data_IF_872815928415
#
_entry.id   IF_872815928415
#
_cell.length_a   1.000
_cell.length_b   1.000
_cell.length_c   1.000
_cell.angle_alpha   90.00
_cell.angle_beta   90.00
_cell.angle_gamma   90.00
#
_symmetry.space_group_name_H-M   'P 1'
#
loop_
_entity.id
_entity.type
_entity.pdbx_description
1 polymer ?
#
# COMPACT_ATOMS: atom_id res chain seq x y z
N UNK A 1 39.47 -20.15 27.81
CA UNK A 1 39.13 -19.32 28.39
C UNK A 1 37.84 -20.43 29.25
N UNK A 2 37.87 -20.83 29.99
CA UNK A 2 36.67 -21.44 30.81
C UNK A 2 35.73 -21.05 32.17
N UNK A 3 34.40 -21.15 31.71
CA UNK A 3 33.96 -20.50 32.97
C UNK A 3 32.70 -21.35 33.34
N UNK A 4 33.01 -21.69 34.28
CA UNK A 4 32.15 -23.39 34.82
C UNK A 4 30.88 -22.32 35.93
N UNK A 5 30.00 -23.42 35.31
CA UNK A 5 28.29 -23.61 36.62
C UNK A 5 28.19 -23.00 37.56
N UNK A 6 27.34 -22.81 37.51
CA UNK A 6 26.11 -22.97 39.28
C UNK A 6 24.95 -23.66 38.64
N UNK A 7 25.18 -25.11 39.44
CA UNK A 7 23.53 -25.73 39.50
C UNK A 7 23.52 -25.14 40.88
N UNK A 8 22.40 -24.74 41.19
CA UNK A 8 21.24 -24.66 42.52
C UNK A 8 19.96 -25.35 42.51
N UNK A 9 19.92 -26.42 43.03
CA UNK A 9 19.19 -27.26 43.72
C UNK A 9 18.40 -26.67 44.72
N UNK A 10 17.12 -26.24 45.45
CA UNK A 10 16.39 -26.67 45.94
C UNK A 10 14.10 -26.31 45.77
N UNK A 11 14.14 -27.48 45.11
CA UNK A 11 13.48 -28.35 46.53
C UNK A 11 12.25 -27.60 47.28
N UNK A 12 11.07 -27.59 46.60
CA UNK A 12 9.41 -27.50 46.90
C UNK A 12 9.11 -26.97 48.51
N UNK A 13 7.39 -26.88 48.94
CA UNK A 13 6.69 -27.76 49.03
C UNK A 13 5.41 -27.08 48.13
N UNK A 14 4.84 -28.52 48.14
CA UNK A 14 3.66 -28.75 47.57
C UNK A 14 2.33 -27.88 48.47
N UNK A 15 1.59 -26.63 47.87
CA UNK A 15 0.08 -26.65 49.09
C UNK A 15 -0.47 -26.60 47.67
N UNK A 16 -1.15 -27.30 47.91
CA UNK A 16 -2.90 -27.37 47.61
C UNK A 16 -3.61 -25.99 47.97
N UNK A 17 -4.41 -25.26 47.03
CA UNK A 17 -5.15 -24.39 46.78
C UNK A 17 -6.09 -24.50 45.76
N UNK A 18 -7.11 -24.92 46.21
CA UNK A 18 -8.11 -25.39 45.01
C UNK A 18 -8.66 -23.85 45.41
N UNK A 19 -8.21 -22.88 44.22
CA UNK A 19 -9.68 -21.79 44.13
C UNK A 19 -9.96 -22.02 43.02
N UNK A 20 -11.52 -22.17 42.85
CA UNK A 20 -12.43 -21.58 41.76
C UNK A 20 -12.08 -20.10 41.35
N UNK A 21 -10.78 -20.36 40.51
CA UNK A 21 -10.56 -19.05 39.40
C UNK A 21 -11.87 -19.17 38.42
N UNK A 22 -13.16 -18.91 38.57
CA UNK A 22 -14.14 -18.38 37.80
C UNK A 22 -13.40 -17.28 36.76
N UNK A 23 -12.40 -17.62 35.64
CA UNK A 23 -11.95 -16.31 34.95
C UNK A 23 -13.22 -15.86 34.04
N UNK A 24 -13.64 -15.39 34.54
CA UNK A 24 -14.69 -14.38 33.92
C UNK A 24 -14.00 -13.56 32.33
N UNK A 25 -14.01 -14.22 31.76
CA UNK A 25 -14.03 -13.67 30.41
C UNK A 25 -14.21 -12.41 29.67
N UNK A 26 -13.77 -11.80 30.46
CA UNK A 26 -12.76 -10.26 29.84
C UNK A 26 -12.56 -10.45 28.51
N UNK A 27 -14.08 -10.02 28.38
CA UNK A 27 -14.12 -9.59 26.62
C UNK A 27 -13.90 -8.36 26.64
N UNK A 28 -12.43 -7.99 26.32
CA UNK A 28 -11.78 -6.80 26.11
C UNK A 28 -12.72 -5.81 24.90
N UNK A 29 -13.22 -4.66 24.99
CA UNK A 29 -13.78 -4.30 24.48
C UNK A 29 -13.06 -3.80 22.93
N UNK A 30 -13.81 -4.13 21.79
CA UNK A 30 -12.87 -4.27 20.64
C UNK A 30 -12.20 -3.11 20.84
N UNK A 31 -10.75 -3.15 20.51
CA UNK A 31 -9.76 -1.98 20.68
C UNK A 31 -10.25 -1.50 19.01
N UNK A 32 -10.64 0.43 19.21
CA UNK A 32 -10.71 1.18 18.13
C UNK A 32 -9.50 1.08 17.94
N UNK A 33 -8.69 0.38 17.36
CA UNK A 33 -7.30 0.58 16.92
C UNK A 33 -7.65 1.37 15.21
N UNK A 34 -7.38 2.36 15.70
CA UNK A 34 -7.40 2.60 14.41
C UNK A 34 -5.84 2.09 13.27
N UNK A 35 -6.36 1.64 12.07
CA UNK A 35 -4.88 1.19 11.52
C UNK A 35 -3.98 1.87 11.30
N UNK A 36 -2.48 1.49 11.18
CA UNK A 36 -1.28 2.33 11.20
C UNK A 36 -0.75 3.60 9.75
N UNK A 37 -0.24 4.18 9.82
CA UNK A 37 0.01 5.05 8.44
C UNK A 37 -0.70 4.01 7.21
N UNK A 38 -1.44 4.63 6.09
CA UNK A 38 -1.83 3.85 5.16
C UNK A 38 -1.34 5.02 3.85
N UNK A 39 -1.36 4.68 2.43
CA UNK A 39 -1.54 5.47 1.46
C UNK A 39 -2.55 6.63 1.69
N UNK A 40 -2.74 7.58 0.86
CA UNK A 40 -3.74 8.11 0.54
C UNK A 40 -5.08 7.55 -0.36
N UNK A 41 -4.09 7.42 -1.51
CA UNK A 41 -4.39 6.37 -3.15
C UNK A 41 -3.84 5.20 -3.10
N UNK A 42 -4.67 4.08 -3.39
CA UNK A 42 -3.88 3.30 -4.01
C UNK A 42 -4.87 2.97 -5.81
N UNK A 43 -3.87 3.69 -6.47
CA UNK A 43 -4.15 3.37 -7.83
C UNK A 43 -3.20 2.15 -9.01
N UNK A 44 -4.39 1.86 -9.65
CA UNK A 44 -4.38 0.54 -10.90
C UNK A 44 -4.57 0.95 -11.84
N UNK A 45 -3.12 0.61 -12.83
CA UNK A 45 -3.39 1.09 -14.10
C UNK A 45 -2.74 -0.02 -14.68
N UNK A 46 -3.85 -0.09 -16.02
CA UNK A 46 -3.66 -1.22 -17.08
C UNK A 46 -4.33 -0.66 -18.16
N UNK A 47 -4.50 -1.77 -19.53
CA UNK A 47 -4.67 -1.37 -21.07
C UNK A 47 -5.39 -2.24 -20.79
N UNK A 48 -6.35 -1.99 -22.08
CA UNK A 48 -7.64 -2.40 -22.35
C UNK A 48 -7.32 -3.67 -23.33
N UNK A 49 -5.94 -3.52 -24.33
CA UNK A 49 -5.63 -4.03 -25.24
C UNK A 49 -4.17 -5.14 -24.96
N UNK A 50 -4.16 -5.50 -23.71
CA UNK A 50 -2.91 -6.59 -23.33
C UNK A 50 -1.92 -5.90 -22.28
N UNK A 51 -0.32 -6.07 -22.39
CA UNK A 51 0.44 -5.52 -21.81
C UNK A 51 0.84 -3.93 -21.63
N UNK A 52 1.15 -3.02 -20.43
CA UNK A 52 1.49 -1.51 -21.47
C UNK A 52 2.59 -1.32 -21.52
N UNK A 53 2.20 -0.52 -22.23
CA UNK A 53 4.18 -0.19 -23.27
C UNK A 53 5.10 0.21 -22.43
N UNK A 54 6.09 -0.02 -22.81
CA UNK A 54 7.43 0.20 -21.49
C UNK A 54 7.52 1.72 -21.93
N UNK A 55 7.17 2.89 -22.48
CA UNK A 55 7.27 4.19 -22.38
C UNK A 55 5.98 4.22 -21.37
N UNK A 56 5.46 3.85 -20.90
CA UNK A 56 4.21 4.12 -19.57
C UNK A 56 4.58 5.26 -18.98
N UNK A 57 4.24 6.42 -18.53
CA UNK A 57 5.13 7.72 -18.06
C UNK A 57 3.19 7.54 -16.86
N UNK A 58 3.62 7.74 -15.81
CA UNK A 58 2.31 8.07 -14.37
C UNK A 58 3.13 9.81 -14.41
N UNK A 59 2.60 10.74 -14.50
CA UNK A 59 2.71 12.46 -13.81
C UNK A 59 1.31 12.05 -12.64
N UNK A 60 2.14 12.46 -11.59
CA UNK A 60 1.28 12.64 -10.08
C UNK A 60 1.67 14.40 -10.48
N UNK A 61 0.31 14.63 -9.95
CA UNK A 61 0.59 16.50 -9.32
C UNK A 61 -0.17 16.10 -8.01
N UNK A 62 0.61 16.87 -7.22
CA UNK A 62 0.28 17.18 -5.69
C UNK A 62 0.33 18.11 -4.99
N UNK A 63 -0.46 18.51 -3.97
CA UNK A 63 -0.20 20.00 -3.23
C UNK A 63 1.41 20.48 -2.61
N UNK A 64 2.17 19.57 -2.49
CA UNK A 64 3.58 19.63 -2.10
C UNK A 64 4.36 19.29 -3.61
N UNK A 65 3.87 19.17 -4.26
CA UNK A 65 4.86 18.63 -6.14
C UNK A 65 4.43 18.21 -6.60
N UNK A 66 5.25 17.67 -7.74
CA UNK A 66 5.36 16.26 -8.93
C UNK A 66 5.75 15.66 -8.94
N UNK A 67 5.32 14.39 -8.92
CA UNK A 67 6.56 13.08 -9.07
C UNK A 67 6.03 12.33 -10.57
N UNK A 68 7.44 11.96 -11.02
CA UNK A 68 6.76 11.57 -12.50
C UNK A 68 7.80 10.01 -12.74
N UNK A 69 6.83 8.85 -11.99
CA UNK A 69 7.09 7.26 -12.50
C UNK A 69 7.14 7.35 -13.61
N UNK A 70 8.31 6.37 -14.09
CA UNK A 70 8.01 5.80 -15.78
C UNK A 70 8.36 4.39 -15.39
N UNK A 71 7.88 3.53 -16.41
CA UNK A 71 7.93 2.21 -16.58
C UNK A 71 9.27 1.22 -16.77
N UNK A 72 10.21 2.17 -17.93
CA UNK A 72 11.48 1.74 -18.67
C UNK A 72 12.30 2.31 -17.30
N UNK A 73 12.03 3.51 -16.26
CA UNK A 73 12.72 3.59 -15.24
C UNK A 73 12.59 3.79 -14.03
N UNK A 74 12.47 2.79 -13.28
CA UNK A 74 11.68 2.22 -12.23
C UNK A 74 12.51 3.12 -10.98
N UNK A 75 13.92 3.70 -11.26
CA UNK A 75 14.77 3.50 -9.91
C UNK A 75 14.55 5.08 -9.59
N UNK A 76 13.80 5.81 -10.15
CA UNK A 76 13.75 7.42 -9.61
C UNK A 76 13.24 7.34 -7.70
N UNK A 77 14.56 8.15 -6.87
CA UNK A 77 13.54 8.42 -5.77
C UNK A 77 12.56 9.03 -5.45
N UNK A 78 11.06 8.48 -5.43
CA UNK A 78 9.97 8.94 -5.45
C UNK A 78 9.42 8.87 -3.88
N UNK A 79 9.10 9.98 -3.23
CA UNK A 79 8.94 9.74 -1.70
C UNK A 79 7.60 9.62 -1.88
N UNK A 80 6.99 9.93 -2.22
CA UNK A 80 5.23 10.06 -2.75
C UNK A 80 4.90 9.10 -3.27
N UNK A 81 4.99 8.60 -4.48
CA UNK A 81 4.58 7.54 -5.21
C UNK A 81 5.34 6.31 -5.49
N UNK A 82 4.78 5.85 -5.00
CA UNK A 82 5.74 4.21 -5.20
C UNK A 82 4.46 3.10 -6.08
N UNK A 83 5.27 2.97 -7.01
CA UNK A 83 4.41 1.89 -8.21
C UNK A 83 5.83 0.64 -8.13
N UNK A 84 4.67 -0.49 -8.17
CA UNK A 84 5.23 -2.15 -8.30
C UNK A 84 4.41 -2.36 -9.58
N UNK A 85 5.15 -3.50 -10.59
CA UNK A 85 4.70 -3.63 -11.60
C UNK A 85 4.02 -5.78 -11.01
N UNK A 86 2.94 -5.25 -11.84
CA UNK A 86 2.21 -6.56 -12.11
C UNK A 86 2.85 -7.27 -13.48
N UNK A 87 3.15 -8.62 -13.37
CA UNK A 87 4.14 -9.38 -14.11
C UNK A 87 3.41 -10.35 -14.82
N UNK A 88 2.70 -10.44 -15.94
CA UNK A 88 2.46 -12.12 -16.50
C UNK A 88 2.75 -12.11 -17.96
N UNK A 89 3.89 -13.38 -17.89
CA UNK A 89 5.11 -13.95 -18.80
C UNK A 89 6.17 -13.06 -18.92
N UNK A 90 6.62 -12.12 -17.69
CA UNK A 90 7.57 -11.06 -17.68
C UNK A 90 7.23 -9.89 -18.59
N UNK A 91 5.92 -9.75 -18.77
CA UNK A 91 5.36 -8.34 -19.51
C UNK A 91 4.75 -7.78 -18.62
N UNK A 92 4.50 -6.21 -18.33
CA UNK A 92 4.24 -5.40 -17.53
C UNK A 92 2.69 -5.79 -17.77
N UNK A 93 1.41 -6.26 -16.93
CA UNK A 93 -0.01 -5.82 -17.11
C UNK A 93 -1.01 -5.00 -16.16
N UNK A 94 0.03 -4.32 -15.44
CA UNK A 94 -0.71 -3.35 -14.96
C UNK A 94 0.29 -2.73 -13.93
N UNK A 95 0.47 -2.13 -13.72
CA UNK A 95 0.97 -1.20 -12.28
C UNK A 95 0.53 -0.88 -10.92
N UNK A 96 0.85 -1.05 -9.94
CA UNK A 96 -0.23 -0.74 -8.75
C UNK A 96 0.62 0.14 -7.75
N UNK A 97 0.41 1.78 -7.89
CA UNK A 97 0.52 2.69 -6.85
C UNK A 97 0.26 3.29 -6.08
N UNK A 98 1.24 3.40 -4.91
CA UNK A 98 0.46 3.82 -3.81
C UNK A 98 1.10 5.10 -3.76
N UNK A 99 0.26 6.65 -3.38
CA UNK A 99 0.15 7.87 -3.51
C UNK A 99 0.06 8.27 -1.96
N UNK A 100 1.34 8.77 -1.31
CA UNK A 100 1.26 9.25 0.06
C UNK A 100 1.37 10.92 -0.05
N UNK A 101 0.00 11.07 0.08
CA UNK A 101 -0.05 13.05 -0.42
C UNK A 101 -1.28 13.18 0.87
N UNK A 102 -1.41 14.53 1.44
CA UNK A 102 -1.74 14.95 2.50
C UNK A 102 -3.34 15.57 1.85
N UNK A 103 -3.29 15.50 0.56
CA UNK A 103 -4.36 16.34 -0.03
C UNK A 103 -4.67 15.57 -1.07
N UNK A 104 -5.39 15.85 -2.04
CA UNK A 104 -6.03 15.76 -3.57
C UNK A 104 -4.59 15.69 -4.66
N UNK A 105 -4.91 14.68 -5.81
CA UNK A 105 -3.89 14.43 -6.55
C UNK A 105 -4.51 14.77 -7.75
N UNK A 106 -4.16 15.01 -8.71
CA UNK A 106 -4.35 14.67 -10.33
C UNK A 106 -3.14 13.74 -10.67
N UNK A 107 -3.50 12.18 -11.11
CA UNK A 107 -3.04 11.35 -11.94
C UNK A 107 -3.12 11.58 -13.53
N UNK A 108 -2.29 11.88 -14.38
CA UNK A 108 -2.19 11.49 -15.48
C UNK A 108 -0.73 10.21 -16.02
N UNK A 109 -1.85 9.65 -16.67
CA UNK A 109 -1.13 8.45 -17.40
C UNK A 109 -0.89 8.49 -19.13
N UNK A 110 0.75 8.61 -19.87
CA UNK A 110 0.51 8.16 -21.50
C UNK A 110 1.30 7.36 -21.38
N UNK A 111 0.66 6.59 -22.75
CA UNK A 111 1.65 5.57 -22.98
C UNK A 111 1.49 5.55 -24.92
N UNK A 112 2.15 5.42 -25.71
CA UNK A 112 2.02 4.68 -27.06
C UNK A 112 0.98 3.96 -27.37
N UNK A 113 0.13 4.38 -28.00
CA UNK A 113 -1.05 3.63 -28.92
C UNK A 113 -2.40 3.97 -27.71
N UNK A 114 -2.29 4.64 -26.96
CA UNK A 114 -3.46 4.86 -25.85
C UNK A 114 -3.91 5.93 -26.20
N UNK A 115 -4.78 6.48 -25.60
CA UNK A 115 -5.34 8.04 -25.23
C UNK A 115 -4.72 8.52 -23.62
N UNK A 116 -4.01 9.95 -24.22
CA UNK A 116 -3.67 10.63 -22.43
C UNK A 116 -4.67 10.32 -21.88
N UNK A 117 -4.73 9.51 -20.55
CA UNK A 117 -5.99 9.27 -18.97
C UNK A 117 -5.14 10.49 -18.08
N UNK A 118 -6.20 11.34 -17.68
CA UNK A 118 -6.20 11.90 -16.80
C UNK A 118 -7.30 11.78 -15.89
N UNK A 119 -7.02 11.67 -14.55
CA UNK A 119 -8.16 11.35 -13.03
C UNK A 119 -7.82 12.26 -12.27
N UNK A 120 -8.56 12.83 -11.64
CA UNK A 120 -8.70 13.58 -10.11
C UNK A 120 -8.92 12.81 -9.12
N UNK A 121 -8.09 12.68 -8.40
CA UNK A 121 -8.23 11.99 -6.73
C UNK A 121 -8.89 12.72 -5.65
N UNK A 122 -9.62 12.44 -5.43
CA UNK A 122 -9.95 13.04 -3.74
C UNK A 122 -10.19 12.76 -2.53
N UNK A 123 -9.16 12.44 -1.53
CA UNK A 123 -8.96 11.94 -0.70
C UNK A 123 -10.55 12.00 0.42
N UNK A 124 -10.63 10.95 1.26
CA UNK A 124 -11.70 10.66 1.91
C UNK A 124 -11.28 10.68 3.74
N UNK A 125 -11.96 10.98 4.74
CA UNK A 125 -11.97 10.58 5.65
C UNK A 125 -13.00 9.83 6.68
N UNK A 126 -12.85 9.18 7.68
CA UNK A 126 -12.85 8.67 8.69
C UNK A 126 -12.53 9.33 10.02
N UNK A 127 -13.20 8.02 11.13
CA UNK A 127 -12.75 8.48 12.39
C UNK A 127 -11.47 8.16 13.04
N UNK A 128 -10.75 7.55 11.89
CA UNK A 128 -9.24 7.36 11.90
C UNK A 128 -8.46 8.41 10.97
N UNK A 129 -9.07 9.14 10.77
CA UNK A 129 -8.00 9.84 9.77
C UNK A 129 -8.53 10.33 8.23
N UNK A 130 -7.33 10.00 7.43
CA UNK A 130 -7.39 9.54 6.22
C UNK A 130 -7.46 8.35 6.09
N UNK A 131 -8.78 8.10 4.92
CA UNK A 131 -9.10 6.67 4.68
C UNK A 131 -8.50 6.98 3.32
N UNK A 132 -7.80 5.43 2.93
CA UNK A 132 -7.59 5.42 1.35
C UNK A 132 -8.10 5.30 0.36
N UNK A 133 -7.82 5.55 -1.00
CA UNK A 133 -9.15 5.59 -1.79
C UNK A 133 -8.53 4.75 -3.06
N UNK A 134 -9.29 3.87 -3.57
CA UNK A 134 -8.86 3.33 -4.20
C UNK A 134 -9.46 3.46 -5.71
N UNK A 135 -8.49 3.39 -6.79
CA UNK A 135 -8.98 3.97 -8.13
C UNK A 135 -8.34 2.80 -9.21
N UNK A 136 -8.96 3.10 -10.10
CA UNK A 136 -8.82 1.74 -11.60
C UNK A 136 -8.96 2.55 -13.23
N UNK A 137 -7.46 2.95 -13.35
CA UNK A 137 -7.39 3.59 -14.34
C UNK A 137 -7.10 2.12 -15.38
N UNK A 138 -8.09 2.53 -16.77
CA UNK A 138 -7.93 1.79 -17.82
C UNK A 138 -7.27 2.38 -19.18
N UNK A 139 -6.47 2.32 -19.67
CA UNK A 139 -6.21 3.02 -21.11
C UNK A 139 -6.68 2.64 -21.90
N UNK A 140 -7.55 3.10 -22.87
CA UNK A 140 -8.40 2.70 -24.05
C UNK A 140 -7.11 3.57 -25.67
N UNK A 141 -7.13 2.86 -26.34
CA UNK A 141 -6.73 3.04 -27.95
C UNK A 141 -7.59 4.13 -27.89
N UNK A 142 -7.00 5.45 -28.89
CA UNK A 142 -7.53 6.48 -29.74
C UNK A 142 -8.56 5.85 -30.18
N UNK A 143 -9.71 7.06 -30.42
CA UNK A 143 -11.32 6.47 -31.47
C UNK A 143 -10.30 6.86 -32.85
N UNK A 144 -10.68 5.70 -33.74
CA UNK A 144 -10.79 5.74 -34.96
C UNK A 144 -11.49 7.13 -35.82
N UNK A 145 -10.80 7.61 -36.59
CA UNK A 145 -11.39 8.61 -37.11
C UNK A 145 -12.17 8.12 -38.79
#
# INVERSE_FOLDING_TARGET
MAFLIRVSRCSLPLLALVALAGCSADKDPPSNECPGPQATFDVRIFAMDGPLPDDTRVDVMFSSGEEVYRLDQPEAPLEAVRCSRELEADLPVALECALWTNGPASVTVTATGYADLQQELVHEHDECGIKTVSAELELMPPPVE
#
